data_IF_179552198060
#
_entry.id   IF_179552198060
#
_cell.length_a   1.000
_cell.length_b   1.000
_cell.length_c   1.000
_cell.angle_alpha   90.00
_cell.angle_beta   90.00
_cell.angle_gamma   90.00
#
_symmetry.space_group_name_H-M   'P 1'
#
loop_
_entity.id
_entity.type
_entity.pdbx_description
1 polymer ?
#
# COMPACT_ATOMS: atom_id res chain seq x y z
N UNK A 1 -7.07 -15.47 -2.94
CA UNK A 1 -5.68 -15.14 -1.98
C UNK A 1 -5.79 -13.54 -1.69
N UNK A 2 -5.88 -12.84 -0.55
CA UNK A 2 -5.18 -11.78 0.03
C UNK A 2 -4.00 -11.59 -0.28
N UNK A 3 -3.64 -9.98 -1.01
CA UNK A 3 -2.44 -9.53 -0.97
C UNK A 3 -1.67 -9.77 0.50
N UNK A 4 -0.55 -9.73 0.79
CA UNK A 4 0.53 -9.32 2.11
C UNK A 4 0.04 -7.98 1.98
N UNK A 5 -0.08 -7.94 3.97
CA UNK A 5 0.13 -5.95 4.30
C UNK A 5 1.13 -5.76 3.42
N UNK A 6 0.80 -4.37 3.30
CA UNK A 6 1.88 -3.38 2.98
C UNK A 6 2.86 -3.00 3.95
N UNK A 7 3.93 -2.73 3.79
CA UNK A 7 5.08 -2.79 4.61
C UNK A 7 4.73 -1.92 6.06
N UNK A 8 4.49 -2.46 7.56
CA UNK A 8 4.20 -1.62 8.74
C UNK A 8 5.20 -0.02 9.08
N UNK A 9 5.05 0.57 9.42
CA UNK A 9 6.01 1.57 10.17
C UNK A 9 7.50 0.87 10.75
N UNK A 10 6.90 0.36 11.15
CA UNK A 10 8.62 -0.34 11.88
C UNK A 10 9.03 -1.02 10.93
N UNK A 11 8.34 -2.00 9.80
CA UNK A 11 9.20 -2.54 9.27
C UNK A 11 9.97 -2.15 8.07
N UNK A 12 9.70 -0.58 7.45
CA UNK A 12 10.01 -0.08 6.61
C UNK A 12 11.30 1.01 7.53
N UNK A 13 11.21 1.24 8.63
CA UNK A 13 12.46 1.68 9.55
C UNK A 13 13.50 0.52 9.86
N UNK A 14 13.17 -0.29 10.00
CA UNK A 14 14.48 -1.25 9.89
C UNK A 14 14.63 -1.55 8.49
N UNK A 15 13.99 -1.45 7.38
CA UNK A 15 14.65 -1.99 5.94
C UNK A 15 15.55 -0.45 6.14
N UNK A 16 15.34 0.71 5.90
CA UNK A 16 15.73 1.89 5.82
C UNK A 16 16.82 1.74 6.97
N UNK A 17 17.01 1.35 7.54
CA UNK A 17 18.44 1.47 8.56
C UNK A 17 19.14 0.35 8.30
N UNK A 18 19.20 -1.08 7.85
CA UNK A 18 19.67 -1.80 7.45
C UNK A 18 20.26 -1.68 5.26
N UNK A 19 19.57 -0.86 5.03
CA UNK A 19 19.96 -0.43 3.68
C UNK A 19 20.82 0.24 4.02
N UNK A 20 20.66 1.00 4.78
CA UNK A 20 21.95 2.26 4.98
C UNK A 20 23.30 1.80 5.61
N UNK A 21 23.22 0.85 6.18
CA UNK A 21 24.50 0.05 6.71
C UNK A 21 25.04 -0.98 5.61
N UNK A 22 24.33 -1.08 4.30
CA UNK A 22 24.48 -1.71 3.23
C UNK A 22 24.63 -3.19 3.37
N UNK A 23 23.46 -3.59 4.33
CA UNK A 23 23.14 -5.50 3.81
C UNK A 23 22.58 -5.57 2.73
N UNK A 24 22.82 -7.24 2.40
CA UNK A 24 22.03 -7.26 1.40
C UNK A 24 20.60 -7.74 1.85
N UNK A 25 19.94 -7.64 0.87
CA UNK A 25 18.42 -7.72 0.71
C UNK A 25 18.21 -9.03 0.81
N UNK A 26 18.57 -10.11 0.75
CA UNK A 26 18.19 -11.25 1.54
C UNK A 26 18.43 -11.22 2.93
N UNK A 27 19.66 -10.79 3.66
CA UNK A 27 19.85 -10.43 4.62
C UNK A 27 18.40 -9.88 5.75
N UNK A 28 18.16 -8.54 5.12
CA UNK A 28 17.10 -8.05 5.57
C UNK A 28 15.82 -8.59 5.62
N UNK A 29 15.46 -9.93 4.75
CA UNK A 29 14.42 -10.48 4.35
C UNK A 29 14.30 -11.59 5.50
N UNK A 30 15.04 -12.00 5.66
CA UNK A 30 15.63 -13.15 6.86
C UNK A 30 15.31 -12.54 8.04
N UNK A 31 15.88 -11.25 8.34
CA UNK A 31 15.78 -10.23 9.74
C UNK A 31 14.16 -9.87 9.75
N UNK A 32 13.66 -9.74 8.78
CA UNK A 32 12.66 -8.65 9.07
C UNK A 32 11.08 -10.12 8.94
N UNK A 33 12.21 -11.24 8.37
CA UNK A 33 11.13 -12.38 8.43
C UNK A 33 9.61 -12.14 6.89
N UNK A 34 10.15 -11.47 5.83
CA UNK A 34 9.18 -10.93 4.38
C UNK A 34 10.16 -11.52 3.38
N UNK A 35 9.10 -11.11 2.49
CA UNK A 35 9.23 -11.30 1.59
C UNK A 35 10.42 -10.50 0.71
N UNK A 36 11.52 -10.92 -0.28
CA UNK A 36 12.54 -9.72 -0.64
C UNK A 36 11.75 -8.66 -1.64
N UNK A 37 10.57 -9.28 -2.39
CA UNK A 37 9.91 -8.26 -3.51
C UNK A 37 9.43 -6.89 -2.70
N UNK A 38 8.76 -6.87 -1.28
CA UNK A 38 8.63 -5.69 -1.05
C UNK A 38 9.50 -4.55 -0.45
N UNK A 39 10.66 -5.48 0.43
CA UNK A 39 11.96 -4.94 0.45
C UNK A 39 12.86 -4.43 -0.44
N UNK A 40 12.54 -4.85 -1.96
CA UNK A 40 13.71 -3.87 -2.79
C UNK A 40 12.51 -2.76 -3.62
N UNK A 41 11.31 -3.15 -3.32
CA UNK A 41 10.65 -2.27 -4.37
C UNK A 41 10.37 -0.48 -3.11
N UNK A 42 10.60 -0.96 -1.90
CA UNK A 42 10.80 0.03 -1.09
C UNK A 42 11.79 1.29 -0.77
N UNK A 43 12.92 1.08 -1.31
CA UNK A 43 13.79 2.56 -1.26
C UNK A 43 13.82 2.84 -2.45
N UNK A 44 13.21 2.68 -3.58
CA UNK A 44 12.70 2.65 -4.83
C UNK A 44 11.80 4.07 -4.94
N UNK A 45 10.66 4.11 -3.98
CA UNK A 45 9.65 4.85 -3.40
C UNK A 45 9.42 5.47 -2.17
N UNK A 46 10.22 5.75 -1.63
CA UNK A 46 10.24 6.29 -0.30
C UNK A 46 8.97 6.88 0.72
N UNK A 47 8.87 7.96 -0.83
CA UNK A 47 7.67 9.35 -0.37
C UNK A 47 6.27 8.65 -1.20
N UNK A 48 6.14 7.74 -1.66
CA UNK A 48 4.92 7.21 -2.19
C UNK A 48 4.43 5.70 -1.80
N UNK A 49 5.08 5.17 -1.33
CA UNK A 49 5.06 3.91 -0.74
C UNK A 49 3.98 3.66 0.41
N UNK A 50 2.79 3.29 0.17
CA UNK A 50 1.70 2.79 1.07
C UNK A 50 1.04 4.24 1.02
N UNK A 51 1.20 5.82 0.11
CA UNK A 51 0.52 6.58 0.65
C UNK A 51 -0.72 6.54 -0.57
N UNK A 52 -0.35 6.05 -1.31
CA UNK A 52 -1.68 6.29 -2.58
C UNK A 52 -2.89 5.23 -2.12
N UNK A 53 -4.10 6.19 -2.30
CA UNK A 53 -5.33 5.68 -1.66
C UNK A 53 -6.17 5.48 -2.83
N UNK A 54 -6.75 4.27 -2.90
CA UNK A 54 -7.47 3.26 -4.04
C UNK A 54 -8.73 4.36 -4.37
N UNK A 55 -8.74 4.96 -5.66
CA UNK A 55 -10.61 5.74 -5.64
C UNK A 55 -11.40 5.13 -5.67
N UNK A 56 -11.30 3.74 -5.00
CA UNK A 56 -12.95 3.60 -4.71
C UNK A 56 -13.67 2.71 -6.21
N UNK A 57 -14.21 1.45 -5.59
CA UNK A 57 -14.83 1.69 -6.85
C UNK A 57 -16.09 2.12 -7.14
N UNK A 58 -16.39 3.40 -8.49
CA UNK A 58 -17.06 3.55 -8.99
C UNK A 58 -18.74 3.50 -8.70
N UNK A 59 -19.71 4.46 -8.69
CA UNK A 59 -20.57 3.94 -8.09
C UNK A 59 -21.71 3.56 -9.17
N UNK A 60 -22.57 2.62 -9.08
CA UNK A 60 -23.62 2.18 -10.46
C UNK A 60 -24.58 3.16 -11.03
N UNK A 61 -24.93 4.37 -9.92
CA UNK A 61 -25.70 5.05 -10.11
C UNK A 61 -24.12 6.58 -10.49
N UNK A 62 -25.33 7.02 -11.90
CA UNK A 62 -24.57 8.29 -11.85
C UNK A 62 -25.53 9.34 -11.24
N UNK A 63 -24.67 10.93 -11.33
CA UNK A 63 -25.91 11.53 -10.28
C UNK A 63 -26.88 12.11 -10.68
N UNK A 64 -27.28 12.20 -11.55
CA UNK A 64 -28.85 12.49 -12.20
C UNK A 64 -29.82 11.05 -11.18
N UNK A 65 -29.18 9.98 -11.57
CA UNK A 65 -29.95 9.05 -11.08
C UNK A 65 -30.30 8.45 -9.99
N UNK A 66 -28.99 9.17 -8.74
CA UNK A 66 -29.12 9.63 -7.82
C UNK A 66 -30.05 10.49 -7.03
N UNK A 67 -30.24 11.67 -8.40
CA UNK A 67 -31.09 12.88 -7.81
C UNK A 67 -32.55 12.13 -8.00
N UNK A 68 -32.55 11.36 -9.02
CA UNK A 68 -34.31 11.04 -9.96
C UNK A 68 -34.49 10.21 -8.47
N UNK A 69 -33.98 9.29 -7.63
CA UNK A 69 -33.99 8.08 -6.77
C UNK A 69 -34.24 9.38 -5.77
N UNK A 70 -33.80 10.01 -5.26
CA UNK A 70 -34.31 11.32 -4.04
C UNK A 70 -35.36 11.99 -3.93
N UNK A 71 -36.07 12.11 -5.40
CA UNK A 71 -37.04 13.07 -5.58
C UNK A 71 -38.60 12.07 -5.60
N UNK A 72 -38.30 10.90 -6.10
CA UNK A 72 -39.38 9.50 -5.94
C UNK A 72 -39.53 8.92 -4.61
N UNK A 73 -38.73 9.38 -3.79
CA UNK A 73 -38.50 8.60 -2.02
C UNK A 73 -39.74 10.10 -1.10
N UNK A 74 -39.97 11.11 -1.57
CA UNK A 74 -40.62 11.71 -1.55
C UNK A 74 -42.08 11.65 -1.05
#
# INVERSE_FOLDING_TARGET
MGRASTLSLHERHQIKALSTTGYTVKWIADVIKRSRKPIMKFPRHQEEYGTKKSRGQPSKLNDREKREVLRTAQ
#
